data_IF_951376128810
#
_entry.id   IF_951376128810
#
_cell.length_a   1.000
_cell.length_b   1.000
_cell.length_c   1.000
_cell.angle_alpha   90.00
_cell.angle_beta   90.00
_cell.angle_gamma   90.00
#
_symmetry.space_group_name_H-M   'P 1'
#
loop_
_entity.id
_entity.type
_entity.pdbx_description
1 polymer ?
#
# COMPACT_ATOMS: atom_id res chain seq x y z
N UNK A 1 -34.51 9.14 11.44
CA UNK A 1 -33.33 9.74 12.45
C UNK A 1 -34.19 10.62 13.40
N UNK A 2 -33.55 10.26 14.92
CA UNK A 2 -34.00 10.92 15.54
C UNK A 2 -33.99 12.32 16.06
N UNK A 3 -34.76 12.95 16.27
CA UNK A 3 -34.45 14.99 16.28
C UNK A 3 -32.99 15.27 16.95
N UNK A 4 -32.39 14.37 18.28
CA UNK A 4 -31.14 14.80 19.01
C UNK A 4 -30.02 14.31 17.91
N UNK A 5 -30.44 13.34 16.39
CA UNK A 5 -29.03 13.04 16.06
C UNK A 5 -29.04 13.97 15.11
N UNK A 6 -30.41 14.05 14.50
CA UNK A 6 -29.97 15.31 13.50
C UNK A 6 -29.47 16.91 13.93
N UNK A 7 -29.90 16.87 15.03
CA UNK A 7 -29.13 18.15 15.17
C UNK A 7 -27.37 18.33 15.59
N UNK A 8 -27.15 17.08 16.14
CA UNK A 8 -26.14 17.04 16.51
C UNK A 8 -24.64 16.81 14.64
N UNK A 9 -25.63 16.25 14.08
CA UNK A 9 -24.89 15.59 12.32
C UNK A 9 -24.84 17.32 11.65
N UNK A 10 -26.08 18.64 12.26
CA UNK A 10 -26.04 19.60 11.45
C UNK A 10 -24.86 20.79 11.92
N UNK A 11 -25.03 20.55 13.34
CA UNK A 11 -23.54 21.40 14.05
C UNK A 11 -22.46 20.64 13.17
N UNK A 12 -21.79 19.28 13.10
CA UNK A 12 -20.88 18.56 12.87
C UNK A 12 -20.97 19.18 11.28
N UNK A 13 -21.56 18.97 10.56
CA UNK A 13 -21.43 19.57 8.90
C UNK A 13 -21.11 21.25 9.06
N UNK A 14 -21.76 22.22 10.01
CA UNK A 14 -21.16 23.03 9.72
C UNK A 14 -19.98 23.58 10.49
N UNK A 15 -19.25 22.91 11.38
CA UNK A 15 -17.73 23.04 12.10
C UNK A 15 -17.26 22.53 10.32
N UNK A 16 -17.79 21.26 10.10
CA UNK A 16 -16.28 20.95 8.85
C UNK A 16 -16.26 21.84 7.79
N UNK A 17 -17.59 22.44 7.58
CA UNK A 17 -17.80 23.55 5.96
C UNK A 17 -16.77 24.78 6.96
N UNK A 18 -16.80 25.39 7.87
CA UNK A 18 -15.79 25.87 8.70
C UNK A 18 -14.29 26.03 8.34
N UNK A 19 -14.27 24.60 8.36
CA UNK A 19 -12.50 23.76 8.96
C UNK A 19 -11.93 23.99 7.23
N UNK A 20 -13.01 23.49 6.55
CA UNK A 20 -12.55 23.83 4.83
C UNK A 20 -12.61 25.41 4.34
N UNK A 21 -13.53 25.60 5.27
CA UNK A 21 -13.18 27.58 4.47
C UNK A 21 -11.84 28.29 5.16
N UNK A 22 -11.18 27.44 6.14
CA UNK A 22 -10.12 28.10 6.67
C UNK A 22 -8.75 27.75 5.67
N UNK A 23 -9.43 26.90 4.74
CA UNK A 23 -8.14 26.18 4.17
C UNK A 23 -7.45 24.53 4.56
N UNK A 24 -8.29 24.42 5.47
CA UNK A 24 -7.46 23.34 5.95
C UNK A 24 -8.63 21.86 4.98
N UNK A 25 -7.44 20.89 5.26
CA UNK A 25 -8.25 19.26 4.67
C UNK A 25 -9.24 18.60 5.30
N UNK A 26 -9.70 18.15 4.68
CA UNK A 26 -10.70 17.60 5.61
C UNK A 26 -10.42 15.86 6.17
N UNK A 27 -9.06 15.55 6.17
CA UNK A 27 -8.17 14.68 6.56
C UNK A 27 -8.04 15.15 8.12
N UNK A 28 -7.42 16.42 8.57
CA UNK A 28 -7.02 16.65 9.64
C UNK A 28 -8.68 17.19 10.73
N UNK A 29 -9.75 16.83 10.23
CA UNK A 29 -11.12 17.25 10.87
C UNK A 29 -11.71 15.51 11.77
N UNK A 30 -11.88 16.00 12.78
CA UNK A 30 -12.07 14.95 13.54
C UNK A 30 -13.38 14.59 13.64
N UNK A 31 -14.39 13.67 13.42
CA UNK A 31 -15.47 13.52 13.32
C UNK A 31 -16.05 12.70 14.47
N UNK A 32 -17.27 12.65 15.36
CA UNK A 32 -17.26 12.11 16.57
C UNK A 32 -18.12 10.61 16.08
N UNK A 33 -17.47 9.76 16.75
CA UNK A 33 -17.63 8.51 16.82
C UNK A 33 -19.47 7.96 16.44
N UNK A 34 -20.05 8.79 16.59
CA UNK A 34 -21.84 8.81 16.56
C UNK A 34 -22.10 9.11 14.89
N UNK A 35 -21.44 9.48 14.00
CA UNK A 35 -21.80 10.04 13.22
C UNK A 35 -21.09 9.30 11.69
N UNK A 36 -20.93 7.79 11.59
CA UNK A 36 -19.86 7.33 10.91
C UNK A 36 -21.02 7.62 9.28
N UNK A 37 -21.85 8.29 9.13
CA UNK A 37 -22.35 8.56 7.96
C UNK A 37 -21.71 9.83 7.32
N UNK A 38 -20.85 10.61 7.70
CA UNK A 38 -20.14 11.90 7.12
C UNK A 38 -19.03 10.93 6.57
N UNK A 39 -18.67 9.81 6.55
CA UNK A 39 -17.25 8.73 6.17
C UNK A 39 -17.58 8.83 4.66
N UNK A 40 -18.99 9.12 4.41
CA UNK A 40 -19.52 8.69 3.07
C UNK A 40 -19.73 9.44 2.09
N UNK A 41 -19.16 11.20 2.67
CA UNK A 41 -19.32 12.44 1.68
C UNK A 41 -18.47 11.98 0.84
N UNK A 42 -17.21 11.19 0.79
CA UNK A 42 -16.58 11.07 -0.12
C UNK A 42 -15.42 12.15 -0.42
N UNK A 43 -15.35 13.03 0.79
CA UNK A 43 -14.58 13.85 0.45
C UNK A 43 -13.07 13.89 -0.36
N UNK A 44 -12.51 14.82 -0.84
CA UNK A 44 -11.51 14.57 -1.85
C UNK A 44 -10.04 14.59 -1.00
N UNK A 45 -9.84 15.89 0.03
CA UNK A 45 -9.14 16.52 0.65
C UNK A 45 -9.28 15.12 2.07
N UNK A 46 -10.22 14.21 2.15
CA UNK A 46 -10.19 13.27 3.68
C UNK A 46 -9.42 12.06 2.82
N UNK A 47 -9.02 11.88 1.94
CA UNK A 47 -8.25 10.46 1.28
C UNK A 47 -6.66 11.19 1.31
N UNK A 48 -6.22 9.70 1.62
CA UNK A 48 -4.58 9.63 2.05
C UNK A 48 -3.98 10.26 0.51
N UNK A 49 -3.10 11.22 0.66
CA UNK A 49 -2.38 11.38 -0.51
C UNK A 49 -0.74 12.26 -0.46
N UNK A 50 0.07 11.98 -1.46
CA UNK A 50 1.10 12.45 -1.25
C UNK A 50 1.43 13.15 -2.54
N UNK A 51 2.50 13.90 -2.50
CA UNK A 51 3.40 15.33 -3.74
C UNK A 51 4.16 14.34 -4.24
N UNK A 52 3.88 14.55 -5.13
CA UNK A 52 5.09 13.77 -6.51
C UNK A 52 5.55 15.25 -6.91
N UNK A 53 6.68 15.90 -6.29
CA UNK A 53 7.48 16.95 -7.16
C UNK A 53 8.46 16.70 -8.48
N UNK A 54 8.33 17.02 -9.64
CA UNK A 54 8.92 16.84 -10.39
C UNK A 54 10.28 18.07 -10.89
N UNK A 55 11.27 16.89 -9.91
CA UNK A 55 12.64 17.97 -10.40
C UNK A 55 13.29 17.55 -11.51
N UNK A 56 14.61 18.55 -11.59
CA UNK A 56 15.62 18.50 -12.60
C UNK A 56 17.15 18.78 -12.02
N UNK A 57 18.12 18.36 -13.00
CA UNK A 57 18.86 18.80 -12.75
C UNK A 57 19.52 20.03 -12.08
N UNK A 58 18.85 21.30 -12.29
CA UNK A 58 18.73 22.66 -12.23
C UNK A 58 17.90 22.88 -11.03
N UNK A 59 17.44 22.00 -10.01
CA UNK A 59 16.55 22.18 -8.65
C UNK A 59 17.24 22.45 -7.77
N UNK A 60 17.23 23.03 -7.20
CA UNK A 60 17.87 23.44 -5.53
C UNK A 60 17.46 22.59 -4.49
N UNK A 61 18.28 21.76 -3.92
CA UNK A 61 17.81 21.53 -2.89
C UNK A 61 17.17 21.43 -1.78
N UNK A 62 17.42 23.29 -1.88
CA UNK A 62 17.31 23.99 -0.49
C UNK A 62 15.36 24.23 -0.83
N UNK A 63 15.43 24.35 -2.55
CA UNK A 63 14.14 24.71 -3.12
C UNK A 63 13.07 23.70 -2.27
N UNK A 64 13.78 22.72 -2.87
CA UNK A 64 12.47 21.68 -2.43
C UNK A 64 12.16 21.45 -0.93
N UNK A 65 13.22 21.68 -0.46
CA UNK A 65 13.34 21.71 1.33
C UNK A 65 12.45 22.66 1.86
N UNK A 66 12.49 23.74 1.41
CA UNK A 66 11.37 24.91 1.92
C UNK A 66 10.20 24.63 0.99
N UNK A 67 9.86 23.88 0.37
CA UNK A 67 8.62 23.46 -0.30
C UNK A 67 8.04 22.24 0.82
N UNK A 68 8.88 21.46 1.44
CA UNK A 68 8.59 20.60 2.11
C UNK A 68 7.73 21.29 3.57
N UNK A 69 8.50 22.18 3.75
CA UNK A 69 8.38 22.33 5.18
C UNK A 69 6.59 23.56 5.05
N UNK A 70 6.33 23.85 4.01
CA UNK A 70 5.37 24.39 3.74
C UNK A 70 4.07 22.90 3.66
N UNK A 71 4.10 22.04 3.21
CA UNK A 71 3.64 21.22 3.35
C UNK A 71 3.56 20.14 4.85
N UNK A 72 1.92 20.63 5.27
CA UNK A 72 1.20 19.50 6.05
C UNK A 72 2.75 18.42 6.78
N UNK A 73 2.59 18.59 7.68
CA UNK A 73 3.38 17.38 8.20
C UNK A 73 2.74 15.56 7.93
N UNK A 74 1.84 15.26 7.96
CA UNK A 74 1.14 14.29 6.94
C UNK A 74 1.29 13.65 5.88
N UNK A 75 1.38 15.15 5.00
CA UNK A 75 2.23 14.64 3.38
C UNK A 75 2.57 14.65 3.14
N UNK A 76 3.44 13.40 2.63
CA UNK A 76 4.60 13.01 2.18
C UNK A 76 5.21 13.53 0.53
N UNK A 77 6.52 13.67 0.59
CA UNK A 77 6.83 14.35 -0.77
C UNK A 77 7.91 13.28 -0.98
N UNK A 78 7.16 13.38 -2.99
CA UNK A 78 8.41 12.12 -3.35
C UNK A 78 8.79 13.20 -4.35
N UNK A 79 9.96 13.12 -4.73
CA UNK A 79 10.79 13.68 -5.62
C UNK A 79 11.30 12.90 -7.02
N UNK A 80 10.92 13.31 -8.22
CA UNK A 80 11.15 12.18 -8.95
C UNK A 80 12.19 12.94 -10.35
N UNK A 81 13.24 12.57 -11.13
CA UNK A 81 13.43 13.53 -12.38
C UNK A 81 12.59 12.76 -13.25
N UNK A 82 11.62 13.24 -13.88
CA UNK A 82 10.82 11.89 -15.24
C UNK A 82 11.10 11.94 -16.38
N UNK A 83 12.26 13.20 -16.31
CA UNK A 83 13.23 12.73 -17.65
C UNK A 83 14.34 11.97 -17.53
N UNK A 84 15.48 11.90 -16.73
CA UNK A 84 15.74 11.41 -16.01
C UNK A 84 15.14 9.49 -15.98
N UNK A 85 14.00 9.43 -15.30
CA UNK A 85 13.72 7.95 -15.63
C UNK A 85 12.81 7.44 -16.68
N UNK A 86 12.94 8.29 -18.10
CA UNK A 86 12.72 8.23 -19.56
C UNK A 86 13.90 7.76 -20.16
N UNK A 87 15.05 8.65 -20.01
CA UNK A 87 16.04 8.51 -20.51
C UNK A 87 16.23 6.40 -19.95
N UNK A 88 16.59 6.39 -18.60
CA UNK A 88 16.85 5.16 -18.33
C UNK A 88 15.85 3.92 -18.76
N UNK A 89 14.46 4.13 -19.18
CA UNK A 89 13.37 3.52 -19.57
C UNK A 89 13.29 2.88 -20.62
N UNK A 90 14.27 3.73 -21.52
CA UNK A 90 14.66 3.63 -22.64
C UNK A 90 15.72 2.96 -23.56
N UNK A 91 17.11 2.37 -22.42
CA UNK A 91 17.48 1.46 -22.21
C UNK A 91 17.96 0.16 -22.69
N UNK A 92 17.99 -0.53 -22.95
CA UNK A 92 18.50 -2.21 -22.85
C UNK A 92 18.07 -2.22 -21.36
N UNK A 93 17.51 -3.52 -21.22
CA UNK A 93 17.28 -4.11 -19.13
C UNK A 93 18.79 -4.24 -18.83
N UNK A 94 19.78 -4.81 -19.25
CA UNK A 94 21.49 -4.87 -18.92
C UNK A 94 21.96 -3.54 -18.72
N UNK A 95 21.74 -2.33 -19.81
CA UNK A 95 22.55 -1.21 -19.50
C UNK A 95 22.11 -0.46 -18.34
N UNK A 96 20.05 -0.43 -18.19
CA UNK A 96 19.57 0.18 -17.10
C UNK A 96 19.88 -0.32 -15.74
N UNK A 97 20.79 -1.16 -15.68
CA UNK A 97 21.42 -2.05 -14.02
C UNK A 97 22.09 -0.85 -13.78
N UNK A 98 23.39 -0.72 -15.38
CA UNK A 98 24.68 -0.31 -14.59
C UNK A 98 24.43 1.44 -14.90
N UNK A 99 23.90 1.29 -15.51
CA UNK A 99 23.60 3.49 -15.65
C UNK A 99 22.80 3.79 -14.17
N UNK A 100 21.99 2.79 -14.04
CA UNK A 100 21.63 3.50 -12.14
C UNK A 100 22.80 2.60 -10.80
N UNK A 101 23.05 2.03 -11.16
CA UNK A 101 24.89 1.94 -10.30
C UNK A 101 26.00 3.24 -10.76
N UNK A 102 26.10 3.20 -11.93
CA UNK A 102 26.59 4.57 -12.10
C UNK A 102 26.31 6.07 -11.82
N UNK A 103 25.25 5.99 -11.57
CA UNK A 103 24.22 7.60 -11.33
C UNK A 103 24.06 7.30 -9.73
N UNK A 104 24.71 5.83 -9.11
CA UNK A 104 23.88 6.22 -7.72
C UNK A 104 22.53 5.59 -7.43
N UNK A 105 22.04 5.38 -7.93
CA UNK A 105 20.29 5.12 -8.05
C UNK A 105 19.82 3.65 -8.14
N UNK A 106 19.80 3.45 -6.08
CA UNK A 106 19.28 2.28 -6.16
C UNK A 106 17.69 1.27 -6.62
N UNK A 107 16.73 2.53 -6.25
CA UNK A 107 15.85 2.16 -7.54
C UNK A 107 14.99 2.83 -7.99
N UNK A 108 14.48 2.79 -9.24
CA UNK A 108 13.57 3.79 -9.85
C UNK A 108 12.40 4.49 -8.97
N UNK A 109 12.44 5.78 -9.93
CA UNK A 109 11.41 7.04 -8.98
C UNK A 109 9.82 6.01 -8.76
N UNK A 110 9.67 5.42 -10.13
CA UNK A 110 8.31 4.67 -10.28
C UNK A 110 8.23 3.35 -8.93
N UNK A 111 9.47 2.69 -8.25
CA UNK A 111 9.64 2.09 -7.53
C UNK A 111 8.94 2.66 -6.54
N UNK A 112 9.58 3.53 -6.07
CA UNK A 112 9.49 4.66 -4.91
C UNK A 112 8.00 4.88 -5.08
N UNK A 113 7.49 5.31 -6.02
CA UNK A 113 6.42 5.99 -5.55
C UNK A 113 5.19 4.78 -5.92
N UNK A 114 5.35 3.66 -5.84
CA UNK A 114 4.47 2.40 -6.26
C UNK A 114 4.69 2.09 -4.26
N UNK A 115 6.08 2.00 -3.83
CA UNK A 115 5.88 1.55 -2.22
C UNK A 115 4.97 2.15 -1.61
N UNK A 116 5.51 3.90 -1.83
CA UNK A 116 4.45 4.74 -1.25
C UNK A 116 3.43 5.08 -1.25
N UNK A 117 2.61 4.17 -2.57
CA UNK A 117 1.21 4.57 -2.38
C UNK A 117 0.88 3.23 -1.42
N UNK A 118 1.52 1.85 -1.79
CA UNK A 118 1.12 0.99 -0.87
C UNK A 118 1.23 1.44 0.44
N UNK A 119 2.26 1.95 1.08
CA UNK A 119 2.24 2.34 2.54
C UNK A 119 1.08 3.28 3.03
N UNK A 120 0.44 4.49 2.27
CA UNK A 120 -0.36 4.76 2.29
C UNK A 120 -1.48 4.65 2.29
N UNK A 121 -1.87 4.01 1.66
CA UNK A 121 -3.21 3.18 1.66
C UNK A 121 -2.96 1.64 2.38
N UNK A 122 -2.15 1.73 3.52
CA UNK A 122 -2.32 0.16 4.39
C UNK A 122 -2.18 -1.13 3.83
N UNK A 123 -1.71 -0.88 2.50
CA UNK A 123 -1.42 -2.32 1.67
C UNK A 123 -0.12 -3.10 1.39
N UNK A 124 -0.25 -4.31 1.86
CA UNK A 124 0.81 -5.04 1.79
C UNK A 124 1.06 -6.19 0.36
N UNK A 125 1.75 -7.25 0.11
CA UNK A 125 1.75 -7.94 -1.11
C UNK A 125 2.07 -9.46 -0.56
N UNK A 126 1.22 -10.69 -0.80
CA UNK A 126 1.33 -11.93 -1.07
C UNK A 126 1.23 -12.72 -1.94
N UNK A 127 1.82 -13.86 -1.96
CA UNK A 127 2.12 -14.57 -3.67
C UNK A 127 1.31 -15.41 -3.31
N UNK A 128 0.62 -16.47 -4.26
CA UNK A 128 0.44 -17.61 -4.53
C UNK A 128 1.54 -18.09 -5.28
N UNK A 129 1.83 -19.18 -5.46
CA UNK A 129 2.67 -20.20 -6.59
C UNK A 129 2.12 -21.40 -6.94
N UNK A 130 2.03 -21.65 -8.09
CA UNK A 130 1.25 -22.85 -8.15
C UNK A 130 2.02 -23.29 -9.80
N UNK A 131 1.97 -24.69 -10.10
CA UNK A 131 1.97 -25.39 -11.75
C UNK A 131 1.50 -24.42 -12.52
N UNK A 132 0.57 -23.66 -12.68
CA UNK A 132 0.36 -22.98 -13.77
C UNK A 132 0.03 -21.66 -13.61
N UNK A 133 0.26 -20.70 -12.15
CA UNK A 133 0.69 -19.31 -11.94
C UNK A 133 1.38 -18.99 -10.92
N UNK A 134 1.81 -17.86 -11.10
CA UNK A 134 2.61 -16.89 -9.83
C UNK A 134 2.38 -16.01 -10.00
N UNK A 135 1.64 -15.61 -8.72
CA UNK A 135 0.71 -14.29 -8.68
C UNK A 135 0.78 -13.38 -7.88
N UNK A 136 1.14 -12.18 -7.81
CA UNK A 136 0.99 -11.30 -6.50
C UNK A 136 -0.07 -10.17 -6.07
N UNK A 137 -0.38 -10.66 -4.98
CA UNK A 137 -1.74 -10.35 -4.55
C UNK A 137 -1.65 -8.73 -3.56
N UNK A 138 -2.68 -7.62 -4.03
CA UNK A 138 -2.65 -6.56 -2.67
C UNK A 138 -3.75 -7.12 -1.88
N UNK A 139 -3.26 -6.88 -0.36
CA UNK A 139 -3.83 -7.50 0.70
C UNK A 139 -3.83 -5.86 1.54
N UNK A 140 -4.77 -5.42 2.53
CA UNK A 140 -4.40 -4.59 3.36
C UNK A 140 -3.93 -5.07 4.91
N UNK A 141 -2.84 -4.73 5.30
CA UNK A 141 -1.75 -4.76 6.48
C UNK A 141 -2.26 -5.38 7.48
N UNK A 142 -3.32 -5.13 7.80
CA UNK A 142 -4.29 -5.57 9.28
C UNK A 142 -5.33 -6.93 8.83
N UNK A 143 -5.39 -7.56 7.00
CA UNK A 143 -5.99 -8.69 6.85
C UNK A 143 -5.07 -9.96 7.58
N UNK A 144 -5.92 -11.14 7.99
CA UNK A 144 -5.13 -12.06 8.70
C UNK A 144 -6.01 -13.04 7.08
N UNK A 145 -4.89 -14.97 7.52
CA UNK A 145 -5.03 -15.34 6.38
C UNK A 145 -6.33 -15.96 5.60
N UNK A 146 -7.36 -16.02 6.14
CA UNK A 146 -8.71 -15.90 5.66
C UNK A 146 -9.41 -14.80 4.88
N UNK A 147 -8.69 -13.64 5.49
CA UNK A 147 -9.64 -12.58 4.97
C UNK A 147 -8.65 -12.46 3.40
N UNK A 148 -7.09 -12.86 3.35
CA UNK A 148 -6.28 -12.59 2.59
C UNK A 148 -6.78 -13.87 1.25
N UNK A 149 -7.23 -14.69 1.76
CA UNK A 149 -7.96 -16.28 0.84
C UNK A 149 -9.53 -15.44 -0.12
N UNK A 150 -10.20 -14.59 0.92
CA UNK A 150 -11.21 -13.72 0.34
C UNK A 150 -11.11 -12.95 -1.50
N UNK A 151 -9.37 -12.71 -1.10
CA UNK A 151 -8.27 -11.53 -2.18
C UNK A 151 -8.54 -12.54 -3.29
N UNK A 152 -8.64 -13.68 -3.71
CA UNK A 152 -8.52 -14.31 -4.40
C UNK A 152 -9.62 -14.95 -4.44
N UNK A 153 -10.66 -15.72 -4.20
CA UNK A 153 -12.27 -15.83 -4.13
C UNK A 153 -12.63 -16.05 -3.03
N UNK A 154 -14.04 -15.62 -2.94
CA UNK A 154 -14.89 -15.79 -1.97
C UNK A 154 -15.61 -17.05 -1.38
N UNK A 155 -14.80 -18.49 -2.47
CA UNK A 155 -15.50 -19.59 -1.86
C UNK A 155 -14.06 -20.21 -1.22
N UNK A 156 -13.04 -19.65 -1.60
CA UNK A 156 -11.81 -20.25 -0.80
C UNK A 156 -11.78 -19.63 0.53
N UNK A 157 -12.11 -18.29 0.60
CA UNK A 157 -12.55 -17.47 2.45
C UNK A 157 -13.79 -18.24 2.92
N UNK A 158 -14.84 -19.07 2.29
CA UNK A 158 -16.32 -19.96 2.64
C UNK A 158 -15.43 -21.33 3.31
N UNK A 159 -14.74 -21.82 2.18
CA UNK A 159 -14.28 -23.07 3.12
C UNK A 159 -12.95 -23.26 3.10
N UNK A 160 -11.89 -22.20 4.12
CA UNK A 160 -10.48 -22.31 4.36
C UNK A 160 -10.80 -22.87 5.33
N UNK A 161 -9.28 -23.78 5.51
CA UNK A 161 -9.08 -24.87 6.26
C UNK A 161 -7.51 -24.34 6.87
N UNK A 162 -6.63 -23.65 5.98
CA UNK A 162 -5.92 -23.56 6.54
C UNK A 162 -4.86 -23.06 5.04
N UNK A 163 -3.84 -22.23 6.03
CA UNK A 163 -2.95 -21.69 4.81
C UNK A 163 -1.56 -22.45 5.31
N UNK A 164 -1.05 -22.68 4.27
CA UNK A 164 0.44 -23.56 3.69
C UNK A 164 1.43 -21.94 3.32
N UNK A 165 1.92 -21.70 4.45
CA UNK A 165 3.08 -20.32 3.57
C UNK A 165 4.36 -20.75 4.29
N UNK A 166 5.16 -19.56 3.37
CA UNK A 166 6.84 -19.74 3.40
C UNK A 166 7.23 -17.82 3.21
N UNK A 167 7.99 -17.93 4.13
CA UNK A 167 8.63 -16.48 3.32
C UNK A 167 9.39 -16.00 1.71
N UNK A 168 9.18 -15.08 1.43
CA UNK A 168 9.58 -15.41 -0.08
C UNK A 168 10.88 -15.36 -0.29
N UNK A 169 11.81 -14.94 0.90
CA UNK A 169 13.30 -15.44 0.82
C UNK A 169 13.42 -16.94 0.67
N UNK A 170 12.91 -17.22 1.88
CA UNK A 170 13.28 -18.53 2.25
C UNK A 170 12.44 -19.45 0.74
N UNK A 171 11.64 -18.98 0.20
CA UNK A 171 10.90 -19.70 -0.97
C UNK A 171 11.92 -19.89 -2.38
N UNK A 172 12.90 -18.81 -2.58
CA UNK A 172 13.61 -18.81 -3.50
C UNK A 172 14.76 -19.46 -2.99
N UNK A 173 15.57 -19.34 -1.88
CA UNK A 173 16.91 -20.05 -1.27
C UNK A 173 16.59 -21.52 -1.51
N UNK A 174 15.56 -21.89 -1.22
CA UNK A 174 14.93 -23.40 -1.17
C UNK A 174 14.81 -23.77 -2.59
N UNK A 175 14.91 -23.02 -3.26
CA UNK A 175 14.05 -23.41 -5.38
C UNK A 175 12.94 -24.01 -5.07
N UNK A 176 12.50 -23.38 -4.26
CA UNK A 176 10.61 -23.35 -4.40
C UNK A 176 9.82 -24.03 -3.19
N UNK A 177 8.68 -24.56 -3.54
CA UNK A 177 8.26 -25.42 -2.73
C UNK A 177 8.51 -26.72 -1.84
N UNK A 178 8.99 -27.24 -3.30
CA UNK A 178 9.49 -28.89 -2.43
C UNK A 178 10.64 -28.61 -1.76
N UNK A 179 11.70 -27.40 -2.25
CA UNK A 179 13.14 -26.99 -1.23
C UNK A 179 12.51 -26.51 -0.18
N UNK A 180 11.94 -25.58 -0.17
CA UNK A 180 11.51 -25.22 1.00
C UNK A 180 10.57 -26.13 2.11
N UNK A 181 9.82 -27.04 1.89
CA UNK A 181 9.57 -28.67 2.45
C UNK A 181 10.43 -29.03 3.11
N UNK A 182 11.34 -29.60 2.58
CA UNK A 182 12.89 -30.33 2.33
C UNK A 182 13.28 -29.77 3.81
N UNK A 183 13.72 -28.53 3.74
CA UNK A 183 14.33 -27.69 4.34
C UNK A 183 14.04 -27.37 5.95
N UNK A 184 12.15 -27.88 5.75
CA UNK A 184 11.29 -27.44 7.11
C UNK A 184 10.70 -26.21 7.48
N UNK A 185 11.20 -25.34 6.51
CA UNK A 185 10.64 -23.53 6.88
C UNK A 185 9.06 -23.53 5.97
N UNK A 186 8.51 -24.72 5.72
CA UNK A 186 7.24 -24.72 4.85
C UNK A 186 6.35 -24.61 6.10
N UNK A 187 5.87 -23.29 6.43
CA UNK A 187 4.88 -23.97 7.77
C UNK A 187 3.41 -24.27 7.59
N UNK A 188 2.85 -24.22 8.68
CA UNK A 188 0.64 -24.29 8.34
C UNK A 188 0.45 -23.68 9.36
N UNK A 189 -0.12 -22.56 8.72
CA UNK A 189 -1.09 -21.48 9.77
C UNK A 189 -2.80 -21.03 9.61
N UNK A 190 -3.12 -21.26 10.94
CA UNK A 190 -4.54 -21.03 11.15
C UNK A 190 -5.43 -19.73 10.75
N UNK A 191 -6.42 -19.51 10.70
CA UNK A 191 -7.11 -18.57 9.77
C UNK A 191 -6.75 -17.43 10.32
N UNK A 192 -6.30 -17.36 12.06
CA UNK A 192 -5.83 -15.82 12.27
C UNK A 192 -4.53 -15.12 12.31
N UNK A 193 -3.75 -16.26 11.43
CA UNK A 193 -2.52 -15.70 11.53
C UNK A 193 -2.10 -14.44 10.18
N UNK A 194 -1.89 -13.57 10.83
CA UNK A 194 -1.24 -12.25 10.64
C UNK A 194 -0.47 -12.11 9.19
N UNK A 195 -0.91 -12.28 7.81
CA UNK A 195 -0.27 -12.43 6.39
C UNK A 195 0.93 -11.77 6.51
N UNK A 196 2.33 -11.84 6.47
CA UNK A 196 3.67 -11.11 6.78
C UNK A 196 3.52 -10.23 4.70
N UNK A 197 4.36 -9.35 4.45
CA UNK A 197 4.83 -9.10 3.36
C UNK A 197 5.45 -9.96 2.29
N UNK A 198 5.65 -10.30 1.54
CA UNK A 198 6.04 -11.57 0.78
C UNK A 198 5.76 -12.71 0.85
N UNK A 199 4.66 -13.24 1.77
CA UNK A 199 4.68 -14.42 2.02
C UNK A 199 4.05 -14.95 0.71
N UNK A 200 4.63 -16.69 0.74
CA UNK A 200 4.11 -17.36 -0.53
C UNK A 200 3.32 -18.26 -0.18
N UNK A 201 1.94 -17.95 0.05
CA UNK A 201 0.99 -18.97 0.53
C UNK A 201 -0.08 -19.84 -0.40
N UNK A 202 0.16 -21.03 -0.08
CA UNK A 202 -1.11 -22.05 -0.70
C UNK A 202 -2.20 -21.66 0.73
N UNK A 203 -3.68 -21.89 -0.15
CA UNK A 203 -4.71 -21.65 0.83
C UNK A 203 -5.05 -23.24 0.59
N UNK A 204 -5.52 -24.07 1.39
CA UNK A 204 -6.32 -25.28 1.71
C UNK A 204 -7.95 -24.97 1.82
N UNK A 205 -8.60 -25.20 1.18
CA UNK A 205 -9.71 -25.01 1.33
C UNK A 205 -10.62 -26.29 1.32
N UNK A 206 -11.97 -26.25 1.19
CA UNK A 206 -12.95 -27.38 1.05
C UNK A 206 -14.32 -26.63 0.22
N UNK A 207 -15.09 -27.00 -0.70
CA UNK A 207 -16.11 -26.40 -0.85
C UNK A 207 -17.54 -27.71 -0.95
#
# INVERSE_FOLDING_TARGET
MPPKEKDVLVTELESLIEHLSDDNFASSFHFSDELLSLNDLKLLTKKPMFIIANINDKTDENEVLEFQKKISDNIHLVTIDVKLEQDISDLDPNDQADFMDEMGIKESALTRIIRKGYELLGLKTFFTSGPKETRAWAAKKDFNARECSGIIHTDIQKGFIRAETVSYSDYIDNDGEQGSKNSGVWRQEGKDYMVQEGDVIYFRFNI
#
